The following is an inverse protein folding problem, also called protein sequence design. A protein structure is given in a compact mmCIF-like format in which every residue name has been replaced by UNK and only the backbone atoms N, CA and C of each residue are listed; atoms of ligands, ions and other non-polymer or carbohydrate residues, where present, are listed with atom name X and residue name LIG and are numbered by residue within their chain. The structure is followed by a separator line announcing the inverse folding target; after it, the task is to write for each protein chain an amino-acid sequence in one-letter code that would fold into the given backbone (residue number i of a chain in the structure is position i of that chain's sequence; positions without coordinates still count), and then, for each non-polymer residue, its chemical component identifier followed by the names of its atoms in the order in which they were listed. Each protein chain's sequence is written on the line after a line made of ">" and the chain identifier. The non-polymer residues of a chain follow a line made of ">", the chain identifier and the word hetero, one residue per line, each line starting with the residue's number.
data_IF_136730984006
#
_entry.id   IF_136730984006
#
_cell.length_a   1.000
_cell.length_b   1.000
_cell.length_c   1.000
_cell.angle_alpha   90.00
_cell.angle_beta   90.00
_cell.angle_gamma   90.00
#
_symmetry.space_group_name_H-M   'P 1'
#
loop_
_entity.id
_entity.type
_entity.pdbx_description
1 polymer ?
#
# COMPACT_ATOMS: atom_id res chain seq x y z
N UNK A 1 -15.15 -8.78 -4.36
CA UNK A 1 -13.98 -8.22 -3.16
C UNK A 1 -12.52 -8.70 -2.84
N UNK A 2 -11.99 -7.58 -2.90
CA UNK A 2 -10.14 -7.87 -2.85
C UNK A 2 -10.16 -6.63 -1.57
N UNK A 3 -9.65 -7.81 -0.54
CA UNK A 3 -8.58 -7.11 0.55
C UNK A 3 -7.44 -7.70 0.79
N UNK A 4 -6.68 -7.16 1.56
CA UNK A 4 -5.41 -7.29 2.05
C UNK A 4 -5.74 -7.42 3.74
N UNK A 5 -4.26 -7.97 4.22
CA UNK A 5 -4.40 -8.23 6.21
C UNK A 5 -3.12 -8.31 6.47
N UNK A 6 -3.33 -7.83 7.59
CA UNK A 6 -1.19 -7.86 8.34
C UNK A 6 -2.32 -8.48 9.61
N UNK A 7 -0.92 -8.76 10.39
CA UNK A 7 -0.62 -9.75 11.40
C UNK A 7 -0.48 -8.19 12.53
N UNK A 8 -1.22 -8.15 13.92
CA UNK A 8 -0.83 -7.48 14.80
C UNK A 8 -0.08 -7.69 15.61
N UNK A 9 -0.22 -9.00 16.17
CA UNK A 9 0.05 -9.80 17.38
C UNK A 9 0.25 -10.89 16.69
N UNK A 10 0.40 -12.37 17.76
CA UNK A 10 0.14 -13.63 16.94
C UNK A 10 -1.26 -14.24 17.19
N UNK A 11 -1.93 -13.85 17.70
CA UNK A 11 -3.67 -14.17 17.90
C UNK A 11 -4.69 -12.82 16.84
N UNK A 12 -4.18 -12.06 16.33
CA UNK A 12 -4.78 -10.90 15.95
C UNK A 12 -4.41 -10.34 14.57
N UNK A 13 -4.96 -10.59 13.58
CA UNK A 13 -5.28 -10.80 12.50
C UNK A 13 -6.15 -8.83 11.95
N UNK A 14 -5.86 -8.13 11.32
CA UNK A 14 -6.28 -6.86 10.90
C UNK A 14 -6.38 -7.14 9.63
N UNK A 15 -7.61 -7.44 9.28
CA UNK A 15 -8.44 -7.44 7.69
C UNK A 15 -8.81 -6.51 6.79
N UNK A 16 -8.32 -5.61 6.37
CA UNK A 16 -9.10 -4.33 5.74
C UNK A 16 -9.79 -4.62 3.95
N UNK A 17 -10.36 -3.82 3.57
CA UNK A 17 -11.24 -3.97 2.40
C UNK A 17 -11.45 -2.31 1.81
N UNK A 18 -11.20 -2.15 0.58
CA UNK A 18 -11.76 -0.75 0.41
C UNK A 18 -13.66 -1.33 -0.44
N UNK A 19 -14.04 0.04 -0.63
CA UNK A 19 -15.24 0.19 -1.03
C UNK A 19 -14.95 0.79 -2.39
N UNK A 20 -14.79 0.30 -3.65
CA UNK A 20 -15.04 1.09 -4.84
C UNK A 20 -15.90 1.63 -5.71
N UNK A 21 -17.43 2.25 -4.67
CA UNK A 21 -18.01 3.27 -4.83
C UNK A 21 -17.78 4.19 -5.08
N UNK A 22 -17.66 4.86 -6.46
CA UNK A 22 -17.02 6.07 -6.43
C UNK A 22 -17.95 7.42 -5.50
N UNK A 23 -19.09 6.76 -5.38
CA UNK A 23 -20.29 7.85 -4.90
C UNK A 23 -20.03 7.79 -3.11
N UNK A 24 -19.46 6.84 -2.41
CA UNK A 24 -18.71 6.31 -1.21
C UNK A 24 -17.88 5.73 -1.09
N UNK A 25 -16.60 6.12 -1.20
CA UNK A 25 -15.21 5.25 -1.11
C UNK A 25 -15.20 5.17 0.23
N UNK A 26 -14.71 4.20 0.79
CA UNK A 26 -14.27 4.08 1.90
C UNK A 26 -13.18 2.85 1.86
N UNK A 27 -12.70 2.68 3.38
CA UNK A 27 -11.92 1.24 3.72
C UNK A 27 -12.64 1.01 4.61
N UNK A 28 -12.83 -0.75 4.53
CA UNK A 28 -13.47 -0.90 6.02
C UNK A 28 -12.77 -1.83 6.73
N UNK A 29 -12.20 -2.32 8.13
CA UNK A 29 -11.27 -3.00 8.84
C UNK A 29 -12.05 -3.91 9.28
N UNK A 30 -11.40 -4.70 9.79
CA UNK A 30 -12.43 -5.95 10.82
C UNK A 30 -10.49 -6.77 11.66
N UNK A 31 -10.67 -6.75 12.66
CA UNK A 31 -9.96 -7.22 13.88
C UNK A 31 -10.61 -8.43 14.22
N UNK A 32 -9.91 -9.29 13.82
CA UNK A 32 -10.29 -11.29 14.10
C UNK A 32 -9.43 -11.46 15.13
N UNK A 33 -9.62 -12.23 16.24
CA UNK A 33 -9.07 -13.17 17.18
C UNK A 33 -9.02 -14.66 16.01
N UNK A 34 -7.89 -15.06 16.01
CA UNK A 34 -7.76 -16.28 14.70
C UNK A 34 -7.39 -17.57 15.85
N UNK A 35 -7.67 -17.37 17.30
CA UNK A 35 -7.81 -18.77 18.53
C UNK A 35 -9.32 -19.30 18.22
N UNK A 36 -10.25 -18.25 17.93
CA UNK A 36 -11.82 -18.55 17.94
C UNK A 36 -12.74 -18.07 16.78
N UNK A 37 -11.99 -17.65 16.48
CA UNK A 37 -12.25 -17.09 15.08
C UNK A 37 -13.26 -16.25 15.23
N UNK A 38 -13.42 -14.99 16.52
CA UNK A 38 -14.24 -14.15 16.85
C UNK A 38 -13.93 -12.66 16.33
N UNK A 39 -14.89 -12.07 16.44
CA UNK A 39 -14.45 -10.74 15.55
C UNK A 39 -14.14 -9.78 17.25
N UNK A 40 -13.09 -9.09 17.06
CA UNK A 40 -12.61 -8.03 18.40
C UNK A 40 -13.18 -7.23 17.94
N UNK A 41 -13.00 -6.15 16.73
CA UNK A 41 -14.17 -4.52 16.55
C UNK A 41 -13.80 -5.02 14.94
N UNK A 42 -14.50 -4.01 14.48
CA UNK A 42 -15.01 -3.79 13.04
C UNK A 42 -14.99 -2.17 12.99
N UNK A 43 -14.92 -1.74 11.80
CA UNK A 43 -15.28 -0.36 11.26
C UNK A 43 -15.08 0.13 9.75
N UNK A 44 -15.16 1.55 9.75
CA UNK A 44 -14.60 2.08 8.75
C UNK A 44 -13.80 3.19 8.88
N UNK A 45 -12.76 3.46 8.50
CA UNK A 45 -11.64 4.17 8.80
C UNK A 45 -12.06 5.33 8.29
N UNK A 46 -11.92 6.86 9.12
CA UNK A 46 -12.31 8.03 9.48
C UNK A 46 -11.05 8.61 8.77
N UNK A 47 -10.88 9.97 8.43
CA UNK A 47 -9.88 11.07 8.00
C UNK A 47 -8.73 10.32 6.97
N UNK A 48 -9.46 9.34 5.70
CA UNK A 48 -9.01 9.45 4.73
C UNK A 48 -9.22 10.43 3.78
N UNK A 49 -8.11 10.85 2.90
CA UNK A 49 -8.85 11.81 2.19
C UNK A 49 -8.78 11.28 1.10
N UNK A 50 -9.79 11.54 0.47
CA UNK A 50 -10.30 11.17 -0.82
C UNK A 50 -11.15 12.23 -2.17
N UNK A 51 -10.62 12.58 -2.60
CA UNK A 51 -11.55 14.12 -3.67
C UNK A 51 -12.58 13.07 -4.41
N UNK A 52 -13.85 13.09 -4.16
CA UNK A 52 -15.36 12.08 -4.45
C UNK A 52 -15.91 13.60 -5.24
N UNK A 53 -15.67 14.71 -4.79
CA UNK A 53 -16.03 15.38 -6.03
C UNK A 53 -15.63 15.20 -7.33
N UNK A 54 -14.25 15.38 -7.22
CA UNK A 54 -13.25 14.56 -8.67
C UNK A 54 -13.81 13.32 -8.71
N UNK A 55 -14.58 12.39 -8.25
CA UNK A 55 -14.72 11.20 -8.52
C UNK A 55 -13.25 10.04 -8.50
N UNK A 56 -12.86 10.24 -7.72
CA UNK A 56 -12.11 9.29 -7.13
C UNK A 56 -12.40 8.49 -6.21
N UNK A 57 -11.62 7.55 -6.49
CA UNK A 57 -12.51 6.11 -5.34
C UNK A 57 -10.85 4.80 -5.34
N UNK A 58 -11.12 4.50 -4.32
CA UNK A 58 -10.28 3.16 -4.35
C UNK A 58 -9.83 2.34 -5.48
N UNK A 59 -9.14 1.94 -6.27
CA UNK A 59 -9.20 0.87 -7.05
C UNK A 59 -8.22 -0.24 -6.67
N UNK A 60 -7.65 -0.18 -5.58
CA UNK A 60 -6.77 -1.74 -5.33
C UNK A 60 -7.36 -1.98 -3.72
N UNK A 61 -7.17 -3.38 -3.61
CA UNK A 61 -7.22 -3.22 -1.49
C UNK A 61 -5.92 -2.98 -0.80
N UNK A 62 -4.94 -2.37 -1.92
CA UNK A 62 -3.64 -2.34 -1.31
C UNK A 62 -2.90 -3.32 -0.16
N UNK A 63 -1.63 -2.92 0.38
CA UNK A 63 -1.27 -3.80 0.90
C UNK A 63 -0.74 -3.25 2.59
N UNK A 64 -1.21 -4.08 3.79
CA UNK A 64 -1.23 -3.61 4.97
C UNK A 64 -0.14 -4.18 5.34
N UNK A 65 0.87 -3.66 5.98
CA UNK A 65 2.04 -3.87 7.04
C UNK A 65 2.27 -3.44 8.27
N UNK A 66 2.12 -4.49 9.24
CA UNK A 66 2.26 -3.64 10.86
C UNK A 66 3.52 -3.68 11.05
N UNK A 67 3.68 -2.26 11.89
CA UNK A 67 4.77 -1.48 11.96
C UNK A 67 5.19 -1.90 13.64
N UNK A 68 5.84 -2.95 13.82
CA UNK A 68 5.43 -3.28 15.32
C UNK A 68 6.16 -2.69 16.33
N UNK A 69 7.61 -1.60 15.79
CA UNK A 69 8.41 -0.96 16.35
C UNK A 69 7.63 0.03 17.29
N UNK A 70 6.66 0.75 16.66
CA UNK A 70 5.71 2.01 16.98
C UNK A 70 3.92 1.67 16.81
N UNK A 71 3.55 0.41 16.38
CA UNK A 71 1.99 0.19 16.78
C UNK A 71 1.32 0.95 15.61
N UNK A 72 1.99 1.18 14.32
CA UNK A 72 1.65 1.33 13.10
C UNK A 72 0.80 0.06 12.24
N UNK A 73 -0.08 0.15 11.26
CA UNK A 73 -0.18 -0.21 9.92
C UNK A 73 0.10 0.76 9.36
N UNK A 74 1.22 0.24 7.99
CA UNK A 74 1.46 1.22 6.95
C UNK A 74 0.63 0.39 5.74
N UNK A 75 -0.61 1.19 5.48
CA UNK A 75 -1.20 0.92 4.63
C UNK A 75 -1.51 1.45 2.82
N UNK A 76 -0.86 0.83 2.37
CA UNK A 76 -0.43 1.02 0.69
C UNK A 76 -1.40 0.87 0.26
N UNK A 77 -2.20 1.90 -1.08
CA UNK A 77 -3.20 1.93 -1.78
C UNK A 77 -3.14 2.76 -2.76
N UNK A 78 -3.97 2.58 -3.40
CA UNK A 78 -4.02 3.52 -4.78
C UNK A 78 -5.38 4.26 -5.47
N UNK A 79 -5.57 5.24 -5.18
CA UNK A 79 -6.69 6.02 -5.63
C UNK A 79 -6.55 6.31 -7.01
N UNK A 80 -7.69 6.57 -7.79
CA UNK A 80 -8.29 6.72 -9.43
C UNK A 80 -9.40 7.66 -9.53
N UNK A 81 -9.29 8.50 -9.85
CA UNK A 81 -10.20 9.01 -10.97
C UNK A 81 -10.81 8.43 -11.88
N UNK A 82 -12.12 9.16 -12.48
CA UNK A 82 -13.22 9.00 -13.84
C UNK A 82 -11.96 8.95 -14.48
N UNK A 83 -11.15 10.31 -14.35
CA UNK A 83 -10.37 10.56 -15.91
C UNK A 83 -8.67 9.45 -15.95
N UNK A 84 -9.05 8.69 -15.16
CA UNK A 84 -7.80 7.63 -15.12
C UNK A 84 -6.49 8.20 -14.42
N UNK A 85 -6.30 9.27 -13.39
CA UNK A 85 -5.29 9.58 -12.48
C UNK A 85 -5.34 8.31 -11.37
N UNK A 86 -3.98 8.24 -11.62
CA UNK A 86 -3.43 7.08 -10.33
C UNK A 86 -2.80 7.65 -9.77
N UNK A 87 -3.40 8.00 -8.20
CA UNK A 87 -2.09 8.27 -7.03
C UNK A 87 -2.03 7.84 -6.15
N UNK A 88 -0.67 6.91 -6.19
CA UNK A 88 -0.34 6.22 -5.11
C UNK A 88 -0.34 7.02 -3.82
N UNK A 89 -0.85 6.14 -2.75
CA UNK A 89 -1.01 6.45 -1.05
C UNK A 89 -0.53 5.75 -0.43
N UNK A 90 0.08 6.52 0.48
CA UNK A 90 0.21 5.45 2.30
C UNK A 90 -0.57 5.91 2.84
N UNK A 91 -0.89 5.29 3.34
CA UNK A 91 -2.21 5.93 4.68
C UNK A 91 -1.33 4.94 6.35
N UNK A 92 -0.97 5.89 7.13
CA UNK A 92 -0.62 5.82 8.20
C UNK A 92 -1.51 5.10 9.75
N UNK A 93 -1.98 4.30 9.92
CA UNK A 93 -3.24 3.90 10.81
C UNK A 93 -2.88 3.52 12.54
N UNK A 94 -3.15 3.86 13.35
CA UNK A 94 -2.70 3.57 14.75
C UNK A 94 -3.48 2.32 15.04
N UNK A 95 -2.76 1.13 14.88
CA UNK A 95 -3.12 -0.33 15.17
C UNK A 95 -4.32 -0.19 16.55
N UNK A 96 -3.81 -0.06 17.46
CA UNK A 96 -4.68 0.42 18.58
C UNK A 96 -5.96 0.77 18.67
N UNK A 97 -6.69 1.93 18.24
CA UNK A 97 -7.44 2.38 17.75
C UNK A 97 -8.52 2.57 16.56
N UNK A 98 -7.17 2.10 15.25
CA UNK A 98 -7.49 2.39 14.27
C UNK A 98 -7.90 4.12 13.43
N UNK A 99 -7.27 4.93 14.35
CA UNK A 99 -6.92 6.25 13.90
C UNK A 99 -5.89 6.36 12.82
N UNK A 100 -6.46 7.44 11.90
CA UNK A 100 -5.92 7.83 10.67
C UNK A 100 -4.46 8.77 11.16
N UNK A 101 -3.23 8.65 10.80
CA UNK A 101 -2.16 9.92 11.67
C UNK A 101 -2.10 10.48 10.27
N UNK A 102 -1.77 10.10 9.01
CA UNK A 102 -1.85 10.66 7.87
C UNK A 102 -1.85 9.91 6.48
N UNK A 103 -2.39 10.77 5.67
CA UNK A 103 -2.43 10.07 4.16
C UNK A 103 -1.74 10.91 3.22
N UNK A 104 -0.50 10.26 2.89
CA UNK A 104 0.70 10.58 2.10
C UNK A 104 0.20 10.09 0.45
N UNK A 105 0.78 11.08 -0.23
CA UNK A 105 0.47 10.49 -1.58
C UNK A 105 2.06 10.78 -1.76
N UNK A 106 2.28 9.82 -2.98
CA UNK A 106 3.70 9.73 -3.57
C UNK A 106 3.77 9.60 -5.03
N UNK A 107 4.04 10.76 -5.51
CA UNK A 107 3.71 11.10 -6.69
C UNK A 107 5.13 10.29 -7.65
N UNK A 108 5.95 10.24 -7.30
CA UNK A 108 6.92 9.79 -8.13
C UNK A 108 6.78 8.41 -8.95
N UNK A 109 5.74 7.63 -8.27
CA UNK A 109 5.30 6.03 -8.97
C UNK A 109 3.87 6.27 -9.39
N UNK A 110 3.24 6.07 -10.09
CA UNK A 110 1.82 5.76 -10.12
C UNK A 110 1.21 4.43 -9.80
N UNK A 111 1.71 3.43 -9.63
CA UNK A 111 1.25 1.63 -9.26
C UNK A 111 2.42 1.16 -8.44
N UNK A 112 1.55 0.59 -7.38
CA UNK A 112 2.08 -0.72 -6.70
C UNK A 112 2.59 -1.86 -7.57
N UNK A 113 3.58 -2.12 -7.67
CA UNK A 113 3.34 -3.55 -8.22
C UNK A 113 2.79 -4.62 -7.59
N UNK A 114 2.38 -5.15 -8.67
CA UNK A 114 1.12 -6.34 -8.57
C UNK A 114 0.07 -5.95 -8.48
N UNK A 115 -0.61 -4.70 -8.82
CA UNK A 115 -2.58 -4.35 -8.85
C UNK A 115 -3.08 -5.51 -10.15
N UNK A 116 -2.18 -5.73 -10.97
CA UNK A 116 -2.77 -6.35 -12.09
C UNK A 116 -2.79 -7.87 -12.14
N UNK A 117 -3.75 -8.25 -12.84
CA UNK A 117 -4.30 -10.06 -12.56
C UNK A 117 -2.83 -10.98 -12.47
N UNK A 118 -3.21 -11.71 -11.35
CA UNK A 118 -2.42 -12.86 -11.25
C UNK A 118 -0.75 -12.72 -10.28
N UNK A 119 -0.09 -11.15 -10.10
CA UNK A 119 0.18 -10.68 -9.16
C UNK A 119 -0.05 -10.51 -7.61
N UNK A 120 -1.25 -10.54 -7.12
CA UNK A 120 -1.45 -10.01 -5.89
C UNK A 120 -1.01 -11.25 -5.03
N UNK A 121 -0.83 -12.30 -5.33
CA UNK A 121 -0.07 -13.51 -4.73
C UNK A 121 1.14 -13.60 -4.25
N UNK A 122 2.15 -12.32 -4.99
CA UNK A 122 3.55 -11.99 -4.27
C UNK A 122 3.72 -11.25 -3.72
N UNK A 123 4.97 -11.21 -3.08
CA UNK A 123 5.75 -10.16 -1.99
C UNK A 123 5.87 -9.40 -2.65
N UNK A 124 5.94 -7.84 -2.74
CA UNK A 124 5.76 -6.60 -3.61
C UNK A 124 6.36 -5.70 -2.14
N UNK A 125 6.29 -6.15 -0.71
CA UNK A 125 7.40 -5.40 0.44
C UNK A 125 7.74 -6.33 1.46
N UNK A 126 9.12 -5.62 1.67
CA UNK A 126 9.92 -6.34 2.38
C UNK A 126 10.49 -5.06 3.51
N UNK A 127 11.00 -5.88 4.91
CA UNK A 127 12.04 -4.90 5.91
C UNK A 127 13.36 -5.66 5.63
N UNK A 128 13.97 -4.37 5.90
CA UNK A 128 15.39 -4.91 6.36
C UNK A 128 15.63 -5.15 7.79
N UNK A 129 17.11 -5.20 7.44
CA UNK A 129 17.11 -5.75 8.77
C UNK A 129 17.26 -4.17 9.70
N UNK A 130 17.30 -3.12 9.65
CA UNK A 130 17.16 -2.12 10.51
C UNK A 130 15.98 -1.83 10.76
N UNK A 131 14.89 -2.17 10.01
CA UNK A 131 13.56 -2.06 10.23
C UNK A 131 12.68 -1.16 9.48
N UNK A 132 13.51 -0.82 7.72
CA UNK A 132 13.00 -0.14 7.09
C UNK A 132 11.85 -0.80 5.76
N UNK A 133 10.86 -0.26 5.61
CA UNK A 133 9.88 -0.90 5.00
C UNK A 133 10.41 -0.41 3.28
N UNK A 134 10.68 -1.34 2.43
CA UNK A 134 10.90 -1.10 1.07
C UNK A 134 9.35 -1.81 0.16
N UNK A 135 9.22 -1.24 -0.66
CA UNK A 135 7.40 -0.60 -1.42
C UNK A 135 8.01 -1.50 -2.78
N UNK A 136 7.87 -2.10 -4.11
CA UNK A 136 8.12 -2.35 -5.27
C UNK A 136 6.93 -1.41 -6.14
N UNK A 137 7.03 -0.78 -6.85
CA UNK A 137 6.49 -0.19 -7.46
C UNK A 137 6.76 0.51 -8.90
N UNK A 138 5.96 0.87 -9.63
CA UNK A 138 5.77 1.33 -10.78
C UNK A 138 5.08 2.55 -11.41
N UNK A 139 6.20 3.09 -12.18
CA UNK A 139 5.86 4.32 -13.28
C UNK A 139 5.88 3.74 -14.49
N UNK A 140 4.55 4.56 -15.12
CA UNK A 140 4.52 4.56 -16.83
C UNK A 140 5.28 6.13 -17.86
N UNK A 141 5.71 5.60 -18.28
CA UNK A 141 6.18 6.31 -19.29
C UNK A 141 5.70 6.49 -20.76
N UNK A 142 5.36 6.95 -20.92
CA UNK A 142 5.17 7.14 -22.28
C UNK A 142 5.99 7.02 -23.39
N UNK A 143 6.13 6.27 -24.09
CA UNK A 143 7.02 6.53 -25.37
C UNK A 143 6.68 6.95 -26.72
N UNK A 144 7.94 7.34 -27.82
CA UNK A 144 7.41 7.73 -28.99
C UNK A 144 6.68 7.39 -30.17
N UNK A 145 6.04 5.99 -29.18
CA UNK A 145 5.20 5.39 -30.23
C UNK A 145 3.31 4.98 -29.71
N UNK A 146 3.17 5.73 -28.82
CA UNK A 146 2.16 5.51 -27.91
C UNK A 146 1.87 4.66 -27.42
N UNK A 147 2.76 3.42 -26.91
CA UNK A 147 3.03 2.30 -25.60
C UNK A 147 3.22 3.28 -24.68
N UNK A 148 2.33 2.78 -23.42
CA UNK A 148 3.18 2.70 -22.31
C UNK A 148 4.06 1.96 -21.67
N UNK A 149 5.26 2.22 -21.59
CA UNK A 149 6.06 1.47 -21.02
C UNK A 149 6.06 1.28 -19.47
N UNK A 150 5.97 0.81 -18.29
CA UNK A 150 6.03 0.68 -16.90
C UNK A 150 7.43 0.23 -16.68
N UNK A 151 7.94 1.33 -15.54
CA UNK A 151 9.60 1.20 -15.25
C UNK A 151 9.36 0.46 -13.61
N UNK A 152 9.96 -0.49 -13.07
CA UNK A 152 10.18 -0.21 -11.78
C UNK A 152 10.70 0.41 -11.15
N UNK A 153 10.67 0.15 -10.16
CA UNK A 153 10.93 1.42 -8.83
C UNK A 153 10.63 0.99 -7.69
N UNK A 154 11.99 0.64 -6.15
CA UNK A 154 12.17 0.62 -5.24
C UNK A 154 11.95 1.72 -4.33
N UNK A 155 10.80 2.10 -3.63
CA UNK A 155 10.61 2.94 -2.92
C UNK A 155 11.01 2.55 -0.76
N UNK A 156 11.66 3.54 -0.22
CA UNK A 156 11.32 3.09 0.84
C UNK A 156 11.07 4.04 1.99
N UNK A 157 9.96 3.60 3.26
CA UNK A 157 10.16 3.95 4.13
C UNK A 157 10.91 3.91 5.12
N UNK A 158 11.53 4.74 5.84
CA UNK A 158 12.33 4.62 7.01
C UNK A 158 11.66 4.36 8.49
N UNK A 159 12.11 3.53 9.09
CA UNK A 159 11.98 3.14 10.44
C UNK A 159 12.10 4.34 10.95
N UNK A 160 9.85 4.30 11.75
CA UNK A 160 9.76 5.25 12.95
C UNK A 160 8.96 6.85 11.88
N UNK A 161 9.56 6.77 10.05
CA UNK A 161 9.40 7.72 9.62
C UNK A 161 7.71 7.68 9.12
N UNK A 162 7.27 8.70 8.21
CA UNK A 162 5.42 8.50 8.18
C UNK A 162 5.53 9.54 6.57
N UNK A 163 6.61 8.85 5.98
CA UNK A 163 6.72 9.07 4.34
C UNK A 163 7.58 8.73 3.96
N UNK A 164 7.28 8.08 2.67
CA UNK A 164 8.60 7.57 1.59
C UNK A 164 9.73 8.56 2.02
N UNK A 165 10.81 7.65 1.94
CA UNK A 165 12.21 8.36 1.93
C UNK A 165 12.59 9.46 0.39
N UNK A 166 12.28 10.43 0.41
CA UNK A 166 12.57 11.14 -1.05
C UNK A 166 13.77 11.37 -1.80
N UNK A 167 15.13 11.13 -0.98
CA UNK A 167 16.44 10.46 -1.10
C UNK A 167 16.83 9.82 -2.03
N UNK A 168 15.64 8.29 -1.78
CA UNK A 168 15.59 6.75 -2.04
C UNK A 168 14.65 6.52 -2.95
N UNK A 169 15.48 5.90 -4.56
CA UNK A 169 14.82 5.54 -5.31
C UNK A 169 14.92 4.18 -5.90
N UNK A 170 15.48 3.00 -5.19
CA UNK A 170 15.57 2.18 -6.03
C UNK A 170 15.43 1.33 -6.87
N UNK A 171 16.19 0.32 -7.47
CA UNK A 171 15.41 -0.13 -8.89
C UNK A 171 14.69 0.64 -10.05
N UNK A 172 15.90 2.11 -10.26
CA UNK A 172 15.24 2.59 -12.12
C UNK A 172 15.69 1.97 -13.19
N UNK A 173 14.99 0.59 -13.18
CA UNK A 173 15.89 0.59 -14.77
C UNK A 173 14.71 1.16 -15.55
N UNK A 174 14.63 1.37 -16.56
CA UNK A 174 14.87 1.50 -17.81
C UNK A 174 13.71 0.91 -18.91
N UNK A 175 13.77 -0.34 -18.87
CA UNK A 175 13.40 -1.73 -19.24
C UNK A 175 12.78 -2.72 -18.26
N UNK A 176 11.48 -2.58 -17.97
CA UNK A 176 10.64 -3.35 -17.36
C UNK A 176 9.74 -3.04 -15.86
N UNK A 177 8.97 -4.10 -15.57
CA UNK A 177 7.94 -3.84 -14.77
C UNK A 177 8.91 -4.33 -13.63
N UNK A 178 8.45 -3.93 -12.13
CA UNK A 178 8.72 -4.40 -10.78
C UNK A 178 7.64 -5.36 -10.72
N UNK A 179 7.67 -6.94 -10.30
CA UNK A 179 6.24 -7.49 -10.29
C UNK A 179 6.59 -8.03 -8.45
N UNK A 180 7.63 -8.18 -8.14
CA UNK A 180 7.80 -9.09 -6.49
C UNK A 180 9.35 -8.45 -6.11
N UNK A 181 9.38 -8.36 -5.22
CA UNK A 181 11.07 -8.22 -4.32
C UNK A 181 11.00 -9.20 -3.13
N UNK A 182 11.56 -9.69 -2.60
CA UNK A 182 12.13 -10.64 -1.61
C UNK A 182 13.29 -9.87 -0.83
N UNK A 183 13.60 -10.01 0.61
CA UNK A 183 14.65 -9.73 1.23
C UNK A 183 15.50 -10.87 1.89
N UNK A 184 16.32 -11.12 1.19
CA UNK A 184 17.57 -11.91 1.35
C UNK A 184 18.52 -12.02 2.52
N UNK A 185 18.43 -11.12 3.07
CA UNK A 185 19.17 -10.53 4.31
C UNK A 185 20.64 -9.92 3.62
N UNK A 186 21.28 -9.71 4.66
CA UNK A 186 22.64 -8.41 4.70
C UNK A 186 22.35 -7.81 3.23
N UNK A 187 21.53 -6.99 3.12
CA UNK A 187 21.13 -6.31 2.70
C UNK A 187 21.06 -6.19 0.98
N UNK A 188 20.57 -6.95 0.97
CA UNK A 188 20.60 -7.86 -0.37
C UNK A 188 18.91 -7.84 -0.80
N UNK A 189 17.90 -7.66 -1.41
CA UNK A 189 16.96 -8.09 -2.18
C UNK A 189 16.45 -8.42 -3.96
#
# INVERSE_FOLDING_TARGET
>A
YRYTHCWLDETTLCIMAYNGNASAPGIIWTKLNTTDMTIIAEGQLEGVDIDVENGFYFSTSGIAKYRESDGYIIYMTQKKSKFWSNNFNVIFIKASDMTVKCDVEENRVHTMAGTAYGELLQDKTFWDDKGNLYVACNTEREDATSYTQQVGNLLRINKGEFEFDQNYMGHNYDAGKLITSTYMGNNKA
#
